data_IF_508664703682
#
_entry.id   IF_508664703682
#
_cell.length_a   1.000
_cell.length_b   1.000
_cell.length_c   1.000
_cell.angle_alpha   90.00
_cell.angle_beta   90.00
_cell.angle_gamma   90.00
#
_symmetry.space_group_name_H-M   'P 1'
#
loop_
_entity.id
_entity.type
_entity.pdbx_description
1 polymer ?
#
# COMPACT_ATOMS: atom_id res chain seq x y z
N UNK A 1 17.55 24.00 0.77
CA UNK A 1 16.39 23.73 1.12
C UNK A 1 16.48 21.86 1.45
N UNK A 2 16.40 21.61 0.46
CA UNK A 2 16.57 19.91 0.39
C UNK A 2 17.55 18.92 1.11
N UNK A 3 18.83 19.75 1.58
CA UNK A 3 19.66 18.96 2.11
C UNK A 3 19.08 18.62 3.74
N UNK A 4 18.32 19.74 4.23
CA UNK A 4 18.03 20.16 5.58
C UNK A 4 16.83 18.86 5.83
N UNK A 5 15.75 18.12 4.95
CA UNK A 5 14.89 17.66 4.86
C UNK A 5 15.07 16.31 5.11
N UNK A 6 16.01 15.93 5.19
CA UNK A 6 16.36 14.60 5.54
C UNK A 6 15.45 13.69 4.91
N UNK A 7 15.48 12.43 5.53
CA UNK A 7 13.94 11.97 5.02
C UNK A 7 12.43 12.90 5.02
N UNK A 8 11.61 12.78 4.39
CA UNK A 8 10.84 12.93 3.88
C UNK A 8 9.55 12.02 3.61
N UNK A 9 8.27 12.39 4.13
CA UNK A 9 7.00 11.97 3.46
C UNK A 9 6.38 12.81 3.15
N UNK A 10 5.75 13.04 2.01
CA UNK A 10 4.69 13.53 0.95
C UNK A 10 3.65 12.76 0.14
N UNK A 11 2.79 14.03 -0.06
CA UNK A 11 1.57 13.77 -0.82
C UNK A 11 1.33 14.66 -1.82
N UNK A 12 0.81 13.93 -2.73
CA UNK A 12 0.13 14.57 -4.26
C UNK A 12 -1.02 14.88 -4.18
N UNK A 13 -1.33 15.86 -4.57
CA UNK A 13 -2.86 16.33 -4.57
C UNK A 13 -3.44 17.09 -5.82
N UNK A 14 -4.20 16.61 -6.20
CA UNK A 14 -5.10 17.14 -7.30
C UNK A 14 -5.51 18.61 -7.18
N UNK A 15 -5.45 19.19 -8.13
CA UNK A 15 -5.60 20.69 -8.04
C UNK A 15 -6.93 20.80 -8.45
N UNK A 16 -7.81 19.97 -8.75
CA UNK A 16 -9.14 19.84 -9.19
C UNK A 16 -10.46 19.70 -8.02
N UNK A 17 -9.83 18.79 -7.47
CA UNK A 17 -11.10 18.29 -5.94
C UNK A 17 -10.12 19.08 -5.09
N UNK A 18 -9.29 19.07 -4.92
CA UNK A 18 -8.58 19.30 -3.67
C UNK A 18 -7.78 17.40 -2.65
N UNK A 19 -8.12 16.35 -3.93
CA UNK A 19 -7.81 14.94 -2.77
C UNK A 19 -6.82 14.62 -3.29
N UNK A 20 -5.97 14.23 -1.94
CA UNK A 20 -4.96 13.26 -1.96
C UNK A 20 -4.73 12.26 -3.10
N UNK A 21 -4.20 11.73 -4.02
CA UNK A 21 -4.39 10.73 -4.90
C UNK A 21 -3.10 9.97 -4.50
N UNK A 22 -1.61 10.39 -3.87
CA UNK A 22 -0.59 9.52 -3.92
C UNK A 22 -0.06 10.28 -2.43
N UNK A 23 0.38 9.50 -2.06
CA UNK A 23 1.63 9.57 -1.09
C UNK A 23 3.09 8.77 -1.17
N UNK A 24 4.12 9.40 -0.74
CA UNK A 24 5.57 8.26 -0.97
C UNK A 24 6.75 9.35 0.29
N UNK A 25 7.60 8.31 0.40
CA UNK A 25 8.46 9.10 0.76
C UNK A 25 9.71 9.22 0.20
N UNK A 26 10.82 9.95 0.38
CA UNK A 26 11.89 10.79 -0.22
C UNK A 26 12.73 11.52 0.54
N UNK A 27 13.70 11.94 -0.37
CA UNK A 27 15.29 12.62 0.27
C UNK A 27 15.44 13.29 -0.66
N UNK A 28 16.26 14.18 -0.49
CA UNK A 28 16.33 15.46 -1.22
C UNK A 28 15.43 15.76 -2.35
N UNK A 29 15.08 15.77 -3.55
CA UNK A 29 14.52 16.65 -4.51
C UNK A 29 13.58 15.39 -5.40
N UNK A 30 13.35 13.95 -4.36
CA UNK A 30 12.51 12.89 -4.77
C UNK A 30 11.15 13.46 -5.37
N UNK A 31 10.51 14.42 -4.46
CA UNK A 31 9.05 14.82 -4.61
C UNK A 31 8.59 15.48 -6.28
N UNK A 32 10.06 16.06 -6.49
CA UNK A 32 9.91 16.47 -8.30
C UNK A 32 9.75 16.00 -8.92
N UNK A 33 10.80 14.22 -8.68
CA UNK A 33 11.08 14.00 -10.04
C UNK A 33 10.57 12.75 -10.50
N UNK A 34 8.95 12.77 -10.25
CA UNK A 34 8.06 12.46 -10.57
C UNK A 34 7.34 13.45 -11.92
N UNK A 35 7.09 14.91 -11.55
CA UNK A 35 6.54 15.41 -12.26
C UNK A 35 7.21 16.27 -13.41
N UNK A 36 8.72 15.74 -12.90
CA UNK A 36 9.93 16.48 -14.54
C UNK A 36 9.73 15.29 -15.27
N UNK A 37 9.34 14.02 -15.14
CA UNK A 37 9.44 12.91 -15.75
C UNK A 37 11.16 12.66 -15.60
N UNK A 38 11.77 12.66 -14.89
CA UNK A 38 12.94 12.51 -14.73
C UNK A 38 13.45 10.97 -13.80
N UNK A 39 12.51 9.95 -13.57
CA UNK A 39 11.89 9.07 -13.27
C UNK A 39 11.62 8.59 -14.82
N UNK A 40 11.82 8.05 -15.71
CA UNK A 40 12.18 7.41 -16.46
C UNK A 40 12.28 6.33 -16.04
N UNK A 41 10.74 5.27 -16.11
CA UNK A 41 10.29 3.99 -16.13
C UNK A 41 10.69 3.44 -17.15
N UNK A 42 12.14 3.01 -17.37
CA UNK A 42 12.47 2.72 -18.52
C UNK A 42 11.41 1.63 -19.16
N UNK A 43 11.06 2.07 -20.53
CA UNK A 43 10.39 1.23 -21.23
C UNK A 43 9.06 0.92 -20.90
N UNK A 44 7.76 1.84 -21.38
CA UNK A 44 6.56 1.31 -21.30
C UNK A 44 5.58 1.64 -22.52
N UNK A 45 5.13 0.95 -23.46
CA UNK A 45 3.73 1.00 -24.10
C UNK A 45 2.71 1.85 -23.34
N UNK A 46 2.18 2.24 -23.56
CA UNK A 46 1.19 3.51 -23.19
C UNK A 46 -0.08 2.86 -22.46
N UNK A 47 -0.05 2.04 -22.36
CA UNK A 47 -0.67 0.30 -21.14
C UNK A 47 -0.16 0.85 -20.27
N UNK A 48 1.32 1.06 -19.78
CA UNK A 48 1.72 0.47 -18.52
C UNK A 48 1.86 1.96 -17.90
N UNK A 49 1.79 3.18 -18.19
CA UNK A 49 1.71 4.07 -17.26
C UNK A 49 1.52 3.87 -16.10
N UNK A 50 2.12 3.58 -14.92
CA UNK A 50 1.35 4.09 -13.04
C UNK A 50 -0.14 4.39 -12.90
N UNK A 51 -1.18 4.46 -12.37
CA UNK A 51 -2.11 5.28 -12.15
C UNK A 51 -1.50 6.45 -11.81
N UNK A 52 -0.77 6.83 -10.79
CA UNK A 52 0.34 8.06 -10.66
C UNK A 52 0.42 8.97 -11.84
N UNK A 53 0.95 8.12 -12.46
CA UNK A 53 1.69 8.97 -14.20
C UNK A 53 0.31 9.31 -14.46
N UNK A 54 -0.89 8.86 -15.00
CA UNK A 54 -2.27 9.14 -15.51
C UNK A 54 -2.47 9.97 -15.15
N UNK A 55 -2.67 10.20 -13.46
CA UNK A 55 -3.32 11.20 -12.75
C UNK A 55 -2.51 12.61 -13.24
N UNK A 56 -1.18 12.22 -12.85
CA UNK A 56 -0.35 13.55 -13.33
C UNK A 56 -0.37 13.97 -14.79
N UNK A 57 -0.40 13.56 -15.92
CA UNK A 57 -0.68 13.95 -17.11
C UNK A 57 -1.99 14.40 -17.29
N UNK A 58 -3.15 13.87 -16.50
CA UNK A 58 -4.84 14.69 -16.59
C UNK A 58 -4.87 15.76 -16.22
N UNK A 59 -4.01 16.10 -14.65
CA UNK A 59 -4.01 17.46 -14.32
C UNK A 59 -3.44 18.57 -15.13
N UNK A 60 -1.91 17.80 -15.94
CA UNK A 60 -0.92 19.16 -16.19
C UNK A 60 -2.08 19.03 -18.22
N UNK A 61 -2.55 18.72 -18.51
CA UNK A 61 -3.67 18.25 -19.88
C UNK A 61 -4.54 19.18 -19.67
N UNK A 62 -5.09 19.66 -18.50
CA UNK A 62 -6.32 20.47 -17.63
C UNK A 62 -5.79 21.78 -17.47
N UNK A 63 -4.36 21.96 -18.31
CA UNK A 63 -3.53 23.01 -17.39
C UNK A 63 -3.50 23.35 -15.77
N UNK A 64 -3.16 22.51 -14.88
CA UNK A 64 -2.90 22.89 -13.81
C UNK A 64 -1.62 22.02 -13.53
N UNK A 65 -0.78 22.87 -11.88
CA UNK A 65 -0.21 22.04 -11.80
C UNK A 65 -0.40 20.88 -10.44
N UNK A 66 0.44 19.97 -10.56
CA UNK A 66 -0.33 19.21 -9.24
C UNK A 66 0.48 19.63 -7.76
N UNK A 67 -0.48 19.51 -6.70
CA UNK A 67 0.43 20.18 -5.37
C UNK A 67 0.91 19.34 -4.92
N UNK A 68 2.24 19.70 -4.47
CA UNK A 68 3.06 18.91 -3.52
C UNK A 68 2.95 19.41 -2.29
N UNK A 69 3.38 17.99 -1.17
CA UNK A 69 2.67 18.86 0.26
C UNK A 69 3.63 18.25 0.80
N UNK A 70 4.84 18.31 2.06
CA UNK A 70 5.39 18.12 2.51
C UNK A 70 4.72 17.20 3.65
N UNK A 71 4.53 15.90 4.24
CA UNK A 71 3.28 16.00 5.28
C UNK A 71 4.04 15.46 6.68
N UNK A 72 5.58 15.15 6.32
CA UNK A 72 6.40 14.87 7.56
C UNK A 72 8.09 15.16 7.05
N UNK A 73 8.90 15.87 7.78
CA UNK A 73 10.05 15.91 7.15
C UNK A 73 11.13 15.76 8.63
N UNK A 74 12.62 15.97 7.90
CA UNK A 74 13.61 15.43 8.96
C UNK A 74 13.43 14.70 9.68
N UNK A 75 13.08 13.46 9.19
CA UNK A 75 12.79 11.87 9.80
C UNK A 75 14.69 11.56 9.63
N UNK A 76 15.17 10.87 10.74
CA UNK A 76 16.24 10.41 10.89
C UNK A 76 16.38 9.34 10.09
N UNK A 77 15.74 8.61 9.91
CA UNK A 77 15.86 6.97 9.29
C UNK A 77 14.54 6.75 7.61
N UNK A 78 15.23 5.69 7.06
CA UNK A 78 14.27 5.58 5.82
C UNK A 78 13.09 4.44 6.61
N UNK A 79 13.07 3.71 7.76
CA UNK A 79 12.43 3.12 8.69
C UNK A 79 11.41 3.90 8.92
N UNK A 80 12.03 5.08 9.98
CA UNK A 80 10.55 5.90 10.14
C UNK A 80 9.79 6.65 9.12
N UNK A 81 10.64 6.94 8.19
CA UNK A 81 9.82 7.50 7.02
C UNK A 81 8.81 6.31 6.37
N UNK A 82 9.00 4.77 6.67
CA UNK A 82 8.35 3.97 6.18
C UNK A 82 6.74 3.50 6.74
N UNK A 83 7.47 4.17 7.81
CA UNK A 83 6.30 3.90 9.33
C UNK A 83 4.95 4.76 8.36
N UNK A 84 6.03 6.21 8.85
CA UNK A 84 4.64 7.40 8.33
C UNK A 84 4.32 6.85 6.79
N UNK A 85 4.70 6.66 5.81
CA UNK A 85 4.12 6.57 4.79
C UNK A 85 3.30 5.34 4.88
N UNK A 86 3.47 4.44 5.46
CA UNK A 86 2.53 3.05 5.66
C UNK A 86 1.44 3.53 6.62
N UNK A 87 1.61 4.32 7.26
CA UNK A 87 0.03 4.94 8.51
C UNK A 87 -0.58 6.09 7.50
N UNK A 88 -0.23 6.75 6.64
CA UNK A 88 -0.87 7.73 5.72
C UNK A 88 -1.50 6.75 4.63
N UNK A 89 -1.08 6.00 3.85
CA UNK A 89 -1.38 5.25 3.14
C UNK A 89 -2.57 4.25 3.35
N UNK A 90 -2.52 3.93 5.09
CA UNK A 90 -3.58 3.39 5.60
C UNK A 90 -4.61 4.60 5.56
N UNK A 91 -4.67 5.67 6.01
CA UNK A 91 -5.63 6.66 6.66
C UNK A 91 -6.50 7.11 5.17
N UNK A 92 -5.91 7.37 4.12
CA UNK A 92 -6.00 8.33 3.17
C UNK A 92 -6.78 6.95 1.97
N UNK A 93 -8.13 7.17 1.35
CA UNK A 93 -8.75 6.39 0.32
C UNK A 93 -8.47 7.52 -0.83
N UNK A 94 -8.52 6.34 -2.13
CA UNK A 94 -8.35 6.66 -3.23
C UNK A 94 -7.33 6.73 -3.97
N UNK A 95 -6.24 6.08 -3.08
CA UNK A 95 -5.05 6.67 -3.84
C UNK A 95 -4.64 5.48 -4.84
N UNK A 96 -3.75 6.16 -5.91
CA UNK A 96 -2.94 5.32 -6.64
C UNK A 96 -1.42 4.81 -6.47
N UNK A 97 -1.58 4.38 -5.25
CA UNK A 97 -0.46 3.61 -4.90
C UNK A 97 -1.21 2.26 -4.87
N UNK A 98 -0.02 1.56 -5.62
CA UNK A 98 -0.14 -0.12 -5.82
C UNK A 98 -0.28 -0.82 -4.67
N UNK A 99 1.07 -0.40 -3.80
CA UNK A 99 1.09 -1.47 -2.98
C UNK A 99 0.89 -0.97 -2.01
N UNK A 100 -0.02 -1.71 -0.43
CA UNK A 100 0.10 -1.34 0.50
C UNK A 100 1.07 -0.45 1.56
N UNK A 101 1.22 0.05 2.40
CA UNK A 101 1.77 0.87 3.20
C UNK A 101 2.71 -0.74 3.68
N UNK A 102 3.76 -0.33 4.36
CA UNK A 102 4.88 -1.71 4.98
C UNK A 102 4.07 -2.21 6.21
N UNK A 103 4.22 -3.15 5.98
CA UNK A 103 3.75 -3.71 7.24
C UNK A 103 2.22 -3.81 8.05
N UNK A 104 1.34 -3.06 6.75
CA UNK A 104 -0.30 -2.72 6.96
C UNK A 104 -1.05 -3.97 7.07
N UNK A 105 -0.39 -5.20 6.27
CA UNK A 105 -0.97 -6.40 6.88
C UNK A 105 -1.03 -7.03 8.50
N UNK A 106 0.07 -6.56 9.09
CA UNK A 106 0.44 -7.06 10.14
C UNK A 106 -0.03 -6.30 11.49
N UNK A 107 -0.08 -4.77 10.99
CA UNK A 107 0.22 -3.61 12.08
C UNK A 107 -0.31 -2.56 11.33
N UNK A 108 -1.29 -2.65 10.66
CA UNK A 108 -1.92 -1.63 9.74
C UNK A 108 -3.49 -1.53 10.74
N UNK A 109 -4.27 -0.31 9.86
CA UNK A 109 -5.40 -0.28 10.54
C UNK A 109 -6.62 -1.41 10.69
N UNK A 110 -6.97 -1.93 12.13
CA UNK A 110 -7.62 -2.70 12.52
C UNK A 110 -8.58 -2.45 13.53
N UNK A 111 -9.42 -3.51 13.84
CA UNK A 111 -10.52 -3.34 14.84
C UNK A 111 -10.09 -3.71 16.07
N UNK A 112 -10.33 -2.50 17.42
CA UNK A 112 -9.59 -3.49 18.25
C UNK A 112 -10.33 -5.08 18.61
N UNK A 113 -10.90 -4.96 18.46
CA UNK A 113 -11.31 -6.28 18.83
C UNK A 113 -10.91 -7.44 18.28
N UNK A 114 -10.33 -7.15 16.58
CA UNK A 114 -9.22 -8.03 16.04
C UNK A 114 -8.21 -8.54 16.49
N UNK A 115 -7.59 -7.25 16.87
CA UNK A 115 -6.04 -7.11 18.13
C UNK A 115 -6.38 -7.99 18.90
N UNK A 116 -7.58 -7.46 19.87
CA UNK A 116 -7.35 -8.78 20.92
C UNK A 116 -7.49 -10.24 20.82
N UNK A 117 -8.31 -10.57 19.77
CA UNK A 117 -8.83 -12.03 19.28
C UNK A 117 -7.36 -12.16 19.16
N UNK A 118 -6.81 -11.99 18.36
CA UNK A 118 -5.13 -11.74 18.04
C UNK A 118 -4.14 -12.53 18.98
N UNK A 119 -4.12 -11.50 20.07
CA UNK A 119 -3.26 -11.61 20.61
C UNK A 119 -3.73 -12.53 21.98
N UNK A 120 -4.82 -12.77 21.82
CA UNK A 120 -5.45 -13.66 22.82
C UNK A 120 -5.60 -15.21 22.18
N UNK A 121 -5.45 -14.97 20.92
CA UNK A 121 -5.58 -16.61 20.04
C UNK A 121 -4.46 -17.42 21.24
N UNK A 122 -5.12 -18.89 21.10
CA UNK A 122 -4.01 -19.98 21.89
C UNK A 122 -3.48 -20.27 20.33
N UNK A 123 -2.23 -20.59 21.09
CA UNK A 123 -1.38 -21.66 19.73
C UNK A 123 -2.07 -22.32 19.68
N UNK A 124 -2.27 -23.14 18.07
CA UNK A 124 -2.56 -24.28 17.62
C UNK A 124 -1.75 -25.56 16.79
N UNK A 125 -1.44 -26.70 17.59
CA UNK A 125 -0.64 -27.60 17.44
C UNK A 125 -1.37 -27.98 15.95
N UNK A 126 -0.87 -27.91 14.95
CA UNK A 126 -1.34 -28.51 13.64
C UNK A 126 -0.09 -29.97 13.50
N UNK A 127 -0.83 -31.25 13.65
CA UNK A 127 -0.27 -32.71 13.96
C UNK A 127 -0.21 -33.27 12.02
N UNK A 128 -1.20 -32.67 11.87
CA UNK A 128 -1.50 -33.01 10.24
C UNK A 128 -1.33 -32.12 9.11
N UNK A 129 -1.13 -32.89 7.75
CA UNK A 129 -1.17 -31.65 6.74
C UNK A 129 -1.86 -30.92 6.16
N UNK A 130 -1.65 -29.44 6.57
CA UNK A 130 -3.36 -28.55 6.67
C UNK A 130 -2.81 -27.48 5.55
N UNK A 131 -4.08 -26.92 4.60
CA UNK A 131 -3.78 -25.73 4.06
C UNK A 131 -4.39 -24.73 4.98
N UNK A 132 -3.56 -23.35 5.37
CA UNK A 132 -4.38 -22.18 5.67
C UNK A 132 -5.20 -21.56 4.76
N UNK A 133 -6.39 -21.13 4.88
CA UNK A 133 -6.70 -19.79 3.99
C UNK A 133 -7.30 -18.95 4.85
N UNK A 134 -6.91 -17.86 4.01
CA UNK A 134 -7.20 -16.58 4.77
C UNK A 134 -8.74 -16.15 4.19
N UNK A 135 -10.35 -15.93 5.11
CA UNK A 135 -11.01 -16.32 4.69
C UNK A 135 -11.68 -14.71 5.24
N UNK A 136 -11.11 -13.99 5.85
CA UNK A 136 -11.18 -12.44 6.86
C UNK A 136 -12.99 -11.77 5.91
N UNK A 137 -12.29 -11.31 4.90
CA UNK A 137 -13.35 -10.65 4.06
C UNK A 137 -14.41 -11.04 3.63
N UNK A 138 -13.93 -12.55 2.98
CA UNK A 138 -14.81 -13.37 2.38
C UNK A 138 -16.23 -14.13 3.32
N UNK A 139 -15.31 -14.58 4.46
CA UNK A 139 -16.36 -15.49 5.20
C UNK A 139 -17.62 -14.19 5.98
N UNK A 140 -17.20 -12.28 5.80
CA UNK A 140 -17.82 -11.20 6.26
C UNK A 140 -19.29 -11.50 5.72
N UNK A 141 -18.72 -11.81 4.07
CA UNK A 141 -19.82 -11.48 3.33
C UNK A 141 -20.57 -12.45 2.47
N UNK A 142 -20.11 -13.76 2.98
CA UNK A 142 -21.12 -15.03 2.36
C UNK A 142 -20.95 -16.03 3.17
N UNK A 143 -20.48 -15.88 4.61
CA UNK A 143 -20.34 -16.92 5.50
C UNK A 143 -19.38 -17.76 5.20
N UNK A 144 -18.58 -18.15 6.54
CA UNK A 144 -17.65 -19.22 6.36
C UNK A 144 -17.34 -20.59 5.26
N UNK A 145 -18.90 -21.26 5.24
CA UNK A 145 -18.70 -21.99 4.67
C UNK A 145 -18.42 -21.86 3.00
N UNK A 146 -19.15 -21.04 2.63
CA UNK A 146 -19.15 -20.40 1.13
C UNK A 146 -17.89 -19.55 0.83
N UNK A 147 -17.23 -19.20 1.64
CA UNK A 147 -16.07 -18.20 1.43
C UNK A 147 -15.03 -19.66 1.19
N UNK A 148 -15.09 -20.50 2.20
CA UNK A 148 -13.58 -21.78 1.66
C UNK A 148 -14.21 -22.78 0.30
N UNK A 149 -15.20 -22.75 -0.16
CA UNK A 149 -15.54 -23.43 -0.85
C UNK A 149 -16.09 -23.05 -2.53
N UNK A 150 -15.88 -21.73 -2.47
CA UNK A 150 -16.00 -21.29 -3.34
C UNK A 150 -14.47 -19.96 -4.23
N UNK A 151 -13.88 -19.78 -3.16
CA UNK A 151 -13.01 -18.53 -3.80
C UNK A 151 -11.41 -19.02 -4.08
N UNK A 152 -11.69 -20.53 -4.05
CA UNK A 152 -10.01 -20.23 -4.16
C UNK A 152 -10.08 -21.61 -5.53
N UNK A 153 -8.94 -21.02 -6.29
CA UNK A 153 -8.52 -22.05 -7.29
C UNK A 153 -7.08 -22.42 -7.09
N UNK A 154 -7.03 -23.83 -6.96
CA UNK A 154 -6.00 -24.16 -6.38
C UNK A 154 -4.51 -24.48 -7.97
N UNK A 155 -3.49 -23.78 -8.07
CA UNK A 155 -2.88 -24.38 -8.99
C UNK A 155 -1.84 -25.67 -7.93
N UNK A 156 -1.88 -26.78 -8.97
CA UNK A 156 -0.65 -27.97 -8.66
C UNK A 156 0.79 -27.33 -7.98
N UNK A 157 1.08 -26.15 -8.55
CA UNK A 157 2.28 -25.43 -7.98
C UNK A 157 2.28 -25.23 -6.51
N UNK A 158 1.15 -24.92 -5.93
CA UNK A 158 0.62 -24.36 -4.50
C UNK A 158 0.36 -25.20 -3.73
N UNK A 159 -0.15 -26.55 -4.17
CA UNK A 159 -0.05 -27.54 -3.40
C UNK A 159 1.45 -28.50 -3.05
N UNK A 160 1.49 -28.50 -4.06
CA UNK A 160 3.71 -28.51 -3.47
C UNK A 160 4.45 -27.74 -3.04
N UNK A 161 3.87 -26.75 -2.24
CA UNK A 161 4.53 -25.62 -1.91
C UNK A 161 4.45 -25.35 -0.45
N UNK A 162 3.24 -26.10 0.30
CA UNK A 162 2.63 -25.98 1.17
C UNK A 162 2.67 -26.59 2.33
N UNK A 163 3.94 -26.76 2.84
CA UNK A 163 4.05 -26.85 4.72
C UNK A 163 3.80 -25.31 5.11
N UNK A 164 3.01 -25.80 5.77
CA UNK A 164 2.10 -24.30 6.50
C UNK A 164 2.86 -24.13 7.47
N UNK A 165 2.94 -22.96 7.91
CA UNK A 165 3.06 -22.09 8.91
C UNK A 165 2.42 -21.04 9.06
N UNK A 166 1.78 -21.13 10.28
CA UNK A 166 0.27 -20.21 11.00
C UNK A 166 1.54 -18.71 10.96
#
# INVERSE_FOLDING_TARGET
VCENLKWYVYRLVDPRDGLTFYIGRGVNNRIFDHVNGLLTDKETEEDLLSLKMKQIRDIQLSGLDVIHIIHRHALESKNMAEVVEASLIDAYSGLTNIMSGKGSNEYGVANIHEIVTAYQAETVEITDDALLISINRTALERGVYDAVRFAWKLTPSEEKKKKIIL
#
